data_IF_265064655777
#
_entry.id   IF_265064655777
#
_cell.length_a   1.000
_cell.length_b   1.000
_cell.length_c   1.000
_cell.angle_alpha   90.00
_cell.angle_beta   90.00
_cell.angle_gamma   90.00
#
_symmetry.space_group_name_H-M   'P 1'
#
loop_
_entity.id
_entity.type
_entity.pdbx_description
1 polymer ?
#
# COMPACT_ATOMS: atom_id res chain seq x y z
N UNK A 1 -3.90 11.59 0.14
CA UNK A 1 -3.81 10.38 0.20
C UNK A 1 -4.40 9.38 1.42
N UNK A 2 -4.32 8.14 1.18
CA UNK A 2 -5.29 7.22 1.79
C UNK A 2 -4.63 6.08 2.40
N UNK A 3 -4.73 5.23 3.41
CA UNK A 3 -3.54 4.50 3.77
C UNK A 3 -4.81 3.35 4.55
N UNK A 4 -5.10 2.19 3.42
CA UNK A 4 -6.06 1.34 4.18
C UNK A 4 -4.65 0.21 4.84
N UNK A 5 -5.54 -0.40 6.10
CA UNK A 5 -4.61 -1.09 7.20
C UNK A 5 -5.18 -2.40 7.20
N UNK A 6 -4.53 -3.23 7.64
CA UNK A 6 -5.10 -4.60 8.03
C UNK A 6 -5.75 -5.29 7.30
N UNK A 7 -5.29 -5.34 6.02
CA UNK A 7 -5.69 -6.04 4.69
C UNK A 7 -5.12 -7.51 5.09
N UNK A 8 -5.95 -8.94 4.70
CA UNK A 8 -5.11 -9.99 4.94
C UNK A 8 -4.19 -10.20 4.05
N UNK A 9 -3.47 -10.90 4.14
CA UNK A 9 -2.24 -11.27 3.65
C UNK A 9 -2.62 -11.85 2.26
N UNK A 10 -3.53 -12.74 2.01
CA UNK A 10 -3.82 -13.52 0.26
C UNK A 10 -4.45 -12.17 -0.16
N UNK A 11 -5.27 -11.68 0.61
CA UNK A 11 -5.87 -10.57 -0.11
C UNK A 11 -4.91 -9.32 -0.51
N UNK A 12 -3.99 -9.10 0.37
CA UNK A 12 -2.81 -8.19 -0.11
C UNK A 12 -2.11 -8.35 -1.29
N UNK A 13 -1.63 -9.76 -1.44
CA UNK A 13 -1.05 -10.22 -2.34
C UNK A 13 -1.97 -10.53 -3.72
N UNK A 14 -3.23 -10.69 -3.82
CA UNK A 14 -3.54 -10.71 -4.67
C UNK A 14 -4.07 -9.76 -5.37
N UNK A 15 -4.22 -8.54 -4.99
CA UNK A 15 -4.06 -7.12 -4.95
C UNK A 15 -2.85 -6.56 -5.88
N UNK A 16 -1.41 -7.25 -5.69
CA UNK A 16 -0.47 -6.63 -6.23
C UNK A 16 -0.34 -7.53 -7.40
N UNK A 17 -0.65 -9.23 -7.53
CA UNK A 17 -0.96 -9.55 -8.71
C UNK A 17 -1.77 -9.06 -10.07
N UNK A 18 -2.71 -8.35 -9.16
CA UNK A 18 -3.63 -8.22 -10.27
C UNK A 18 -3.75 -6.68 -11.10
N UNK A 19 -2.76 -5.61 -10.09
CA UNK A 19 -2.26 -4.28 -10.63
C UNK A 19 -1.06 -4.92 -11.74
N UNK A 20 -0.42 -5.33 -11.21
CA UNK A 20 0.69 -5.87 -12.28
C UNK A 20 0.55 -6.67 -13.70
N UNK A 21 -1.00 -7.13 -13.57
CA UNK A 21 -1.09 -7.88 -14.36
C UNK A 21 -2.22 -6.55 -15.57
N UNK A 22 -2.06 -5.61 -14.71
CA UNK A 22 -2.88 -4.64 -15.77
C UNK A 22 -1.99 -3.51 -15.53
N UNK A 23 -0.81 -3.73 -15.81
CA UNK A 23 -0.22 -2.71 -16.30
C UNK A 23 0.95 -1.87 -15.40
N UNK A 24 0.93 -2.36 -14.28
CA UNK A 24 1.63 -1.35 -13.36
C UNK A 24 2.88 -2.00 -12.75
N UNK A 25 4.33 -1.38 -12.29
CA UNK A 25 5.48 -1.82 -12.41
C UNK A 25 5.32 -1.67 -11.38
N UNK A 26 6.15 -2.65 -10.76
CA UNK A 26 6.92 -2.94 -9.64
C UNK A 26 8.34 -2.33 -9.79
N UNK A 27 8.61 -1.05 -8.99
CA UNK A 27 10.02 -0.43 -9.36
C UNK A 27 10.70 -0.16 -8.31
N UNK A 28 10.17 -0.88 -6.91
CA UNK A 28 10.87 -0.69 -5.15
C UNK A 28 10.51 -2.06 -4.63
N UNK A 29 11.59 -3.25 -4.56
CA UNK A 29 11.25 -4.25 -3.85
C UNK A 29 12.08 -4.63 -2.43
N UNK A 30 11.45 -4.64 -1.62
CA UNK A 30 11.93 -4.65 0.02
C UNK A 30 11.47 -5.28 0.72
N UNK A 31 12.38 -6.97 0.93
CA UNK A 31 11.86 -8.24 1.90
C UNK A 31 12.85 -8.50 2.51
N UNK A 32 12.69 -8.12 4.04
CA UNK A 32 13.86 -8.76 5.60
C UNK A 32 13.22 -9.03 6.07
N UNK A 33 13.60 -10.00 7.02
CA UNK A 33 13.66 -10.13 8.46
C UNK A 33 14.68 -9.59 9.38
N UNK A 34 13.93 -8.72 10.60
CA UNK A 34 15.01 -8.26 10.97
C UNK A 34 14.63 -7.70 12.64
N UNK A 35 15.17 -8.34 13.18
CA UNK A 35 14.83 -8.71 14.68
C UNK A 35 13.50 -9.36 14.90
N UNK A 36 13.56 -10.49 14.14
CA UNK A 36 12.50 -11.46 13.78
C UNK A 36 10.76 -10.48 13.68
N UNK A 37 11.37 -9.73 12.69
CA UNK A 37 10.04 -8.86 12.45
C UNK A 37 9.91 -9.21 10.65
N UNK A 38 9.04 -9.62 10.34
CA UNK A 38 9.14 -9.75 9.07
C UNK A 38 8.14 -8.50 8.24
N UNK A 39 9.07 -8.14 6.92
CA UNK A 39 8.49 -6.62 6.96
C UNK A 39 8.75 -6.64 4.96
N UNK A 40 7.49 -6.29 4.55
CA UNK A 40 7.51 -6.24 2.94
C UNK A 40 7.30 -4.89 2.60
N UNK A 41 7.82 -4.27 1.92
CA UNK A 41 7.74 -3.18 1.12
C UNK A 41 7.94 -3.33 -0.07
N UNK A 42 6.93 -3.12 -1.13
CA UNK A 42 6.87 -2.60 -2.31
C UNK A 42 6.43 -1.75 -2.89
N UNK A 43 6.66 -1.04 -4.21
CA UNK A 43 6.40 0.12 -4.84
C UNK A 43 6.14 -0.12 -6.07
N UNK A 44 4.69 0.18 -6.57
CA UNK A 44 4.25 -0.07 -7.86
C UNK A 44 4.12 1.43 -8.30
N UNK A 45 4.18 1.66 -9.44
CA UNK A 45 4.07 2.77 -10.55
C UNK A 45 3.69 2.25 -11.86
N UNK A 46 2.44 3.35 -12.33
CA UNK A 46 1.73 3.56 -13.69
C UNK A 46 1.73 4.81 -13.99
N UNK A 47 1.88 5.14 -15.10
CA UNK A 47 1.76 6.52 -15.13
C UNK A 47 2.08 7.74 -14.80
N UNK A 48 2.95 8.11 -13.50
CA UNK A 48 3.79 8.52 -12.65
C UNK A 48 3.00 8.49 -11.39
N UNK A 49 2.42 7.57 -10.92
CA UNK A 49 1.61 7.48 -9.95
C UNK A 49 2.50 6.59 -9.64
N UNK A 50 2.08 6.28 -7.87
CA UNK A 50 2.44 5.76 -7.07
C UNK A 50 1.99 4.93 -6.11
N UNK A 51 2.07 2.92 -5.80
CA UNK A 51 1.50 3.28 -5.18
C UNK A 51 2.22 2.44 -3.99
N UNK A 52 2.14 2.10 -2.46
CA UNK A 52 3.01 2.05 -1.46
C UNK A 52 2.36 0.68 -0.90
N UNK A 53 2.90 -0.53 -0.51
CA UNK A 53 2.54 -1.48 -0.55
C UNK A 53 3.29 -1.83 0.70
N UNK A 54 2.55 -2.30 2.25
CA UNK A 54 3.65 -2.51 3.28
C UNK A 54 3.03 -3.88 3.73
N UNK A 55 3.68 -4.57 4.41
CA UNK A 55 3.73 -5.76 4.99
C UNK A 55 4.39 -6.20 6.18
N UNK A 56 3.77 -6.36 7.68
CA UNK A 56 4.38 -6.99 8.73
C UNK A 56 3.83 -8.10 9.03
N UNK A 57 4.51 -8.66 9.83
CA UNK A 57 3.70 -9.64 10.57
C UNK A 57 2.77 -9.24 12.06
N UNK A 58 2.86 -8.36 12.29
CA UNK A 58 2.22 -7.42 13.31
C UNK A 58 0.89 -6.98 12.76
N UNK A 59 0.60 -5.84 11.99
CA UNK A 59 -0.54 -5.67 11.02
C UNK A 59 -0.95 -6.06 9.62
N UNK A 60 -0.15 -7.25 9.50
CA UNK A 60 -0.53 -7.71 8.24
C UNK A 60 -0.34 -6.15 6.87
N UNK A 61 -1.51 -6.35 6.17
CA UNK A 61 -1.11 -5.55 4.53
C UNK A 61 -1.95 -4.27 4.83
N UNK A 62 -0.56 -3.40 4.34
CA UNK A 62 -1.50 -1.78 4.01
C UNK A 62 -1.05 -1.62 2.64
N UNK A 63 -2.12 -0.57 2.16
CA UNK A 63 -1.97 0.36 0.96
C UNK A 63 -1.95 1.66 1.10
N UNK A 64 -0.78 2.31 0.42
CA UNK A 64 -1.08 4.13 0.43
C UNK A 64 -1.28 4.65 -0.68
N UNK A 65 -2.22 5.22 -1.40
CA UNK A 65 -2.24 5.81 -2.49
C UNK A 65 -3.34 6.93 -2.47
N UNK A 66 -3.89 7.20 -3.62
CA UNK A 66 -4.60 8.31 -3.73
C UNK A 66 -6.24 7.59 -3.81
N UNK A 67 -6.90 8.50 -3.39
CA UNK A 67 -8.61 8.06 -3.27
C UNK A 67 -9.14 7.53 -4.65
N UNK A 68 -8.78 8.17 -5.33
CA UNK A 68 -9.16 7.91 -6.94
C UNK A 68 -8.72 5.97 -7.21
N UNK A 69 -7.22 5.71 -6.51
CA UNK A 69 -6.64 4.47 -6.77
C UNK A 69 -7.14 3.53 -5.65
N UNK A 70 -7.71 4.08 -4.59
CA UNK A 70 -8.20 3.40 -3.89
C UNK A 70 -9.70 3.05 -4.03
N UNK A 71 -10.19 3.29 -5.01
CA UNK A 71 -11.52 2.93 -5.69
C UNK A 71 -11.41 2.22 -6.80
N UNK A 72 -10.39 2.22 -6.79
CA UNK A 72 -9.74 0.96 -8.36
C UNK A 72 -9.49 -0.05 -7.88
N UNK A 73 -9.20 -0.32 -7.09
CA UNK A 73 -8.64 -1.36 -6.04
C UNK A 73 -9.62 -1.86 -5.31
N UNK A 74 -10.68 -1.13 -4.97
CA UNK A 74 -11.80 -1.99 -4.22
C UNK A 74 -12.62 -2.50 -5.08
N UNK A 75 -12.64 -1.83 -6.40
CA UNK A 75 -13.42 -2.37 -7.95
C UNK A 75 -12.96 -3.84 -8.28
N UNK A 76 -11.34 -3.63 -8.42
CA UNK A 76 -10.89 -5.14 -8.88
C UNK A 76 -11.00 -6.42 -7.84
N UNK A 77 -11.03 -5.84 -6.49
CA UNK A 77 -11.42 -7.04 -5.46
C UNK A 77 -12.68 -7.37 -5.56
N UNK A 78 -13.69 -6.84 -5.66
CA UNK A 78 -14.93 -5.93 -5.84
C UNK A 78 -15.86 -6.12 -4.05
N UNK A 79 -14.67 -5.69 -3.31
CA UNK A 79 -14.85 -5.53 -1.71
C UNK A 79 -14.20 -4.26 -1.38
N UNK A 80 -15.12 -3.43 -0.25
CA UNK A 80 -14.59 -2.00 0.44
C UNK A 80 -13.24 -2.40 1.91
N UNK A 81 -12.54 -1.83 2.01
CA UNK A 81 -11.66 -1.57 2.64
C UNK A 81 -12.30 -1.35 4.02
N UNK A 82 -11.99 -1.80 5.27
CA UNK A 82 -13.01 -1.42 6.53
C UNK A 82 -11.81 -0.35 7.12
N UNK A 83 -10.60 -0.59 7.08
CA UNK A 83 -10.27 0.29 8.09
C UNK A 83 -9.01 1.17 7.24
N UNK A 84 -9.61 2.53 6.81
CA UNK A 84 -9.08 3.96 6.11
C UNK A 84 -8.63 4.53 6.86
N UNK A 85 -7.80 5.26 6.74
CA UNK A 85 -7.15 6.48 7.42
C UNK A 85 -6.62 7.90 5.90
N UNK A 86 -7.29 8.76 6.42
CA UNK A 86 -6.67 9.95 5.66
C UNK A 86 -5.37 10.48 6.12
N UNK A 87 -4.42 10.33 4.87
CA UNK A 87 -3.10 10.80 5.28
C UNK A 87 -3.11 12.37 4.62
N UNK A 88 -2.21 13.32 5.57
CA UNK A 88 -2.00 14.73 4.86
C UNK A 88 -0.38 14.15 3.98
N UNK A 89 -1.22 15.29 2.84
CA UNK A 89 -0.08 15.03 2.12
C UNK A 89 1.47 16.01 2.39
N UNK A 90 0.65 17.30 3.11
CA UNK A 90 2.05 18.56 3.40
C UNK A 90 1.25 19.10 4.65
N UNK A 91 2.04 19.20 5.54
CA UNK A 91 1.75 19.95 6.69
C UNK A 91 2.54 21.19 6.72
N UNK A 92 2.88 22.63 7.10
CA UNK A 92 3.68 23.47 7.17
C UNK A 92 3.82 23.81 8.60
N UNK A 93 5.11 23.89 8.28
CA UNK A 93 5.58 23.55 9.81
C UNK A 93 5.69 22.56 10.68
N UNK A 94 5.38 21.65 10.24
CA UNK A 94 5.60 20.40 10.85
C UNK A 94 6.85 19.37 10.17
N UNK A 95 8.15 18.61 11.07
CA UNK A 95 8.48 18.12 10.11
C UNK A 95 7.90 16.83 9.29
N UNK A 96 8.92 16.13 8.23
CA UNK A 96 7.75 15.37 7.74
C UNK A 96 8.65 14.03 8.17
N UNK A 97 8.76 13.49 8.32
CA UNK A 97 9.60 12.70 9.18
C UNK A 97 9.52 11.95 9.42
N UNK A 98 10.37 11.70 9.71
CA UNK A 98 10.77 11.57 10.40
C UNK A 98 10.53 10.39 10.79
N UNK A 99 10.15 9.68 10.83
CA UNK A 99 9.99 8.74 11.66
C UNK A 99 10.88 7.49 11.20
#
# INVERSE_FOLDING_TARGET
MLLAKYIETSLWNQIIEKLLAGGWEMTYQYDRIDAGIDYNCYTLEKAGEKLTFEWTNWDEGEIQCSPARLREIESLINQSFKNIESLPDFVPGVPQSKR
#
